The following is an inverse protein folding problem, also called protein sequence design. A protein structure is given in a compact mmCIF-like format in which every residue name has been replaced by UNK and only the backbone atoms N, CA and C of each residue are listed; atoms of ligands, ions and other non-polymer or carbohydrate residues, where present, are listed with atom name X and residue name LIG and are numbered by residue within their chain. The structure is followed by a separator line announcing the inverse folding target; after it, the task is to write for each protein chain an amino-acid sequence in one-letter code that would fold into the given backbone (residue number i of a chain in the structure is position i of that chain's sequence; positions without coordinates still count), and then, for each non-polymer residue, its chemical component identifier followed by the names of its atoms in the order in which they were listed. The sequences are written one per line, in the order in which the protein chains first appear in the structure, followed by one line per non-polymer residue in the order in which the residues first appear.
data_IF_516141835796
#
_entry.id   IF_516141835796
#
_cell.length_a   1.000
_cell.length_b   1.000
_cell.length_c   1.000
_cell.angle_alpha   90.00
_cell.angle_beta   90.00
_cell.angle_gamma   90.00
#
_symmetry.space_group_name_H-M   'P 1'
#
loop_
_entity.id
_entity.type
_entity.pdbx_description
1 polymer ?
#
# COMPACT_ATOMS: atom_id res chain seq x y z
N UNK A 1 5.92 -1.39 -4.57
CA UNK A 1 5.94 -2.61 -3.28
C UNK A 1 5.04 -3.41 -3.40
N UNK A 2 3.56 -2.98 -4.08
CA UNK A 2 2.85 -4.21 -5.29
C UNK A 2 3.52 -4.98 -6.43
N UNK A 3 3.76 -3.82 -6.62
CA UNK A 3 4.65 -4.21 -8.24
C UNK A 3 5.53 -5.38 -8.29
N UNK A 4 6.85 -5.55 -7.08
CA UNK A 4 7.88 -5.82 -6.76
C UNK A 4 7.54 -7.42 -6.18
N UNK A 5 6.10 -7.07 -5.42
CA UNK A 5 5.74 -8.30 -4.88
C UNK A 5 5.20 -9.29 -5.71
N UNK A 6 4.26 -8.25 -6.36
CA UNK A 6 3.98 -9.79 -7.79
C UNK A 6 4.31 -10.34 -8.52
N UNK A 7 5.72 -9.46 -9.30
CA UNK A 7 6.84 -10.13 -9.88
C UNK A 7 7.41 -11.22 -9.27
N UNK A 8 7.85 -10.68 -7.72
CA UNK A 8 8.27 -11.97 -6.81
C UNK A 8 7.91 -13.30 -7.18
N UNK A 9 6.41 -13.04 -6.60
CA UNK A 9 5.20 -14.39 -6.85
C UNK A 9 5.57 -14.71 -8.15
N UNK A 10 5.53 -14.23 -9.33
CA UNK A 10 5.71 -15.07 -10.56
C UNK A 10 6.76 -15.86 -10.82
N UNK A 11 7.85 -15.18 -10.33
CA UNK A 11 9.52 -15.82 -10.29
C UNK A 11 9.23 -16.62 -9.41
N UNK A 12 8.87 -16.82 -8.03
CA UNK A 12 8.40 -18.23 -7.47
C UNK A 12 7.33 -19.49 -8.11
N UNK A 13 7.08 -18.77 -8.30
CA UNK A 13 5.03 -20.21 -9.25
C UNK A 13 5.95 -20.52 -10.38
N UNK A 14 6.71 -19.81 -11.15
CA UNK A 14 7.14 -20.43 -12.58
C UNK A 14 8.92 -21.71 -11.76
N UNK A 15 9.08 -21.05 -10.64
CA UNK A 15 10.31 -21.97 -10.27
C UNK A 15 9.76 -23.05 -9.45
N UNK A 16 9.06 -23.04 -8.67
CA UNK A 16 8.24 -24.13 -8.23
C UNK A 16 7.45 -24.77 -8.94
N UNK A 17 7.20 -24.33 -10.14
CA UNK A 17 6.31 -25.59 -11.45
C UNK A 17 7.63 -26.53 -11.56
N UNK A 18 8.84 -25.87 -11.87
CA UNK A 18 9.64 -26.79 -12.47
C UNK A 18 9.86 -27.44 -11.68
N UNK A 19 10.20 -27.48 -9.92
CA UNK A 19 10.58 -28.54 -9.23
C UNK A 19 9.48 -29.59 -9.33
N UNK A 20 8.40 -28.89 -9.05
CA UNK A 20 7.21 -30.37 -9.18
C UNK A 20 7.42 -30.84 -10.48
N UNK A 21 7.60 -30.54 -11.61
CA UNK A 21 7.76 -31.04 -12.90
C UNK A 21 9.20 -31.74 -13.34
N UNK A 22 9.79 -31.90 -11.93
CA UNK A 22 11.35 -32.79 -12.11
C UNK A 22 12.29 -32.08 -12.79
N UNK A 23 11.99 -30.82 -13.09
CA UNK A 23 13.00 -29.96 -13.68
C UNK A 23 13.76 -29.34 -13.54
N UNK A 24 15.34 -28.91 -13.95
CA UNK A 24 16.54 -27.99 -13.36
C UNK A 24 15.68 -26.34 -13.34
N UNK A 25 16.46 -26.20 -12.40
CA UNK A 25 15.77 -24.61 -11.28
C UNK A 25 15.56 -23.79 -12.63
N UNK A 26 16.96 -23.54 -13.51
CA UNK A 26 16.88 -22.71 -14.56
C UNK A 26 16.07 -23.08 -16.05
N UNK A 27 15.55 -24.23 -15.62
CA UNK A 27 14.60 -24.97 -16.79
C UNK A 27 13.32 -23.49 -17.43
N UNK A 28 13.18 -23.47 -18.79
CA UNK A 28 12.14 -22.37 -19.07
C UNK A 28 12.53 -20.74 -18.44
N UNK A 29 13.43 -20.72 -18.47
CA UNK A 29 14.05 -18.82 -18.28
C UNK A 29 13.32 -17.99 -19.16
N UNK A 30 13.07 -18.60 -20.33
CA UNK A 30 12.35 -17.65 -21.58
C UNK A 30 11.06 -17.43 -20.88
N UNK A 31 10.18 -17.98 -20.16
CA UNK A 31 8.97 -18.30 -19.87
C UNK A 31 8.78 -16.90 -18.48
N UNK A 32 9.88 -17.36 -17.72
CA UNK A 32 9.87 -17.06 -16.39
C UNK A 32 10.05 -15.26 -16.37
N UNK A 33 10.97 -15.02 -17.08
CA UNK A 33 11.32 -13.61 -17.22
C UNK A 33 10.23 -12.11 -18.23
N UNK A 34 9.55 -13.12 -18.72
CA UNK A 34 8.07 -12.01 -19.76
C UNK A 34 7.54 -11.87 -18.46
N UNK A 35 7.05 -13.34 -18.04
CA UNK A 35 5.93 -13.47 -17.03
C UNK A 35 5.91 -12.37 -15.65
N UNK A 36 7.31 -12.22 -15.29
CA UNK A 36 7.52 -11.91 -14.44
C UNK A 36 7.73 -10.01 -14.43
N UNK A 37 7.93 -9.83 -15.99
CA UNK A 37 7.46 -8.24 -16.43
C UNK A 37 6.09 -8.11 -16.41
N UNK A 38 5.56 -9.03 -17.28
CA UNK A 38 3.86 -8.66 -17.28
C UNK A 38 3.11 -8.71 -15.85
N UNK A 39 3.70 -9.55 -14.91
CA UNK A 39 2.94 -9.04 -13.23
C UNK A 39 3.84 -7.85 -12.78
N UNK A 40 4.84 -7.49 -13.30
CA UNK A 40 5.49 -6.18 -12.56
C UNK A 40 4.72 -5.04 -13.31
N UNK A 41 4.26 -4.99 -14.65
CA UNK A 41 3.84 -4.05 -15.14
C UNK A 41 2.16 -3.69 -14.85
N UNK A 42 1.44 -5.14 -14.16
CA UNK A 42 -0.12 -5.35 -13.59
C UNK A 42 0.02 -4.81 -12.54
N UNK A 43 1.36 -5.27 -11.82
CA UNK A 43 1.43 -4.15 -10.38
C UNK A 43 1.54 -2.79 -10.32
N UNK A 44 2.02 -1.98 -11.71
CA UNK A 44 2.28 -0.61 -11.13
C UNK A 44 1.27 -0.11 -11.57
N UNK A 45 -0.07 -0.54 -12.50
CA UNK A 45 -1.30 -0.27 -12.76
C UNK A 45 -2.43 -0.60 -11.58
N UNK A 46 -2.55 -1.49 -10.88
CA UNK A 46 -2.66 -1.74 -9.82
C UNK A 46 -2.45 -0.23 -9.17
N UNK A 47 -1.21 0.29 -8.39
CA UNK A 47 -0.46 1.05 -7.55
C UNK A 47 -1.43 2.17 -8.07
N UNK A 48 -1.11 2.44 -9.61
CA UNK A 48 -2.03 3.52 -9.93
C UNK A 48 -3.34 3.61 -9.75
N UNK A 49 -4.05 3.04 -9.74
CA UNK A 49 -5.87 2.59 -10.16
C UNK A 49 -5.93 3.37 -8.25
N UNK A 50 -5.23 2.01 -7.45
CA UNK A 50 -5.28 2.82 -5.84
C UNK A 50 -4.74 4.18 -5.45
N UNK A 51 -3.65 4.32 -5.78
CA UNK A 51 -3.46 6.08 -5.45
C UNK A 51 -4.61 7.02 -6.19
N UNK A 52 -4.90 6.70 -7.01
CA UNK A 52 -6.25 7.94 -7.93
C UNK A 52 -7.06 7.83 -7.02
N UNK A 53 -7.77 6.45 -6.58
CA UNK A 53 -9.17 6.41 -5.48
C UNK A 53 -8.63 6.89 -4.30
N UNK A 54 -7.56 6.75 -3.76
CA UNK A 54 -6.98 7.34 -2.33
C UNK A 54 -7.00 9.20 -2.64
N UNK A 55 -6.65 9.70 -3.54
CA UNK A 55 -6.43 11.01 -3.67
C UNK A 55 -8.11 11.16 -3.97
N UNK A 56 -9.29 10.42 -4.92
CA UNK A 56 -10.17 11.66 -4.98
C UNK A 56 -11.17 10.99 -4.15
N UNK A 57 -10.86 10.17 -3.11
CA UNK A 57 -11.10 10.07 -1.55
C UNK A 57 -10.91 11.40 -0.94
N UNK A 58 -9.54 11.56 -1.33
CA UNK A 58 -9.29 12.65 0.06
C UNK A 58 -9.65 14.09 -0.72
N UNK A 59 -9.58 14.08 -1.63
CA UNK A 59 -10.23 15.63 -2.22
C UNK A 59 -11.63 15.57 -1.44
N UNK A 60 -12.58 14.57 -2.16
CA UNK A 60 -13.90 14.75 -1.42
C UNK A 60 -14.45 15.06 -0.48
N UNK A 61 -13.14 14.34 0.88
CA UNK A 61 -13.60 14.94 2.15
C UNK A 61 -13.11 16.42 2.08
N UNK A 62 -11.62 16.63 1.96
CA UNK A 62 -11.66 17.88 1.96
C UNK A 62 -12.80 18.91 1.07
N UNK A 63 -13.38 18.55 0.17
CA UNK A 63 -14.51 19.58 -0.57
C UNK A 63 -15.77 19.54 0.64
N UNK A 64 -15.69 18.65 0.69
CA UNK A 64 -16.94 18.16 2.01
C UNK A 64 -16.68 18.95 3.38
N UNK A 65 -15.71 19.39 3.71
CA UNK A 65 -15.30 20.46 4.93
C UNK A 65 -15.51 21.13 4.35
N UNK A 66 -15.30 21.40 3.21
CA UNK A 66 -14.66 23.28 2.99
C UNK A 66 -16.81 23.50 2.85
N UNK A 67 -17.38 22.71 2.72
CA UNK A 67 -18.64 23.04 2.35
C UNK A 67 -19.55 23.27 3.37
N UNK A 68 -19.12 22.47 4.55
CA UNK A 68 -19.66 22.63 5.51
C UNK A 68 -18.78 22.69 6.97
N UNK A 69 -18.22 23.87 7.27
CA UNK A 69 -16.85 23.87 8.34
C UNK A 69 -17.84 23.81 9.32
N UNK A 70 -18.89 23.90 9.65
CA UNK A 70 -19.92 24.31 11.30
C UNK A 70 -19.84 22.43 11.53
N UNK A 71 -19.65 21.73 10.87
CA UNK A 71 -19.93 20.32 10.99
C UNK A 71 -18.54 19.62 11.73
N UNK A 72 -17.11 20.32 11.33
CA UNK A 72 -15.68 20.30 11.76
C UNK A 72 -15.72 20.73 12.80
N UNK A 73 -15.60 19.67 14.00
CA UNK A 73 -15.40 20.43 15.14
C UNK A 73 -13.76 20.79 15.15
N UNK A 74 -13.42 22.17 15.07
CA UNK A 74 -11.84 23.32 15.80
C UNK A 74 -11.71 22.44 16.69
N UNK A 75 -10.42 21.59 16.57
CA UNK A 75 -9.57 21.35 17.53
C UNK A 75 -9.17 22.77 18.54
N UNK A 76 -9.55 22.66 19.65
CA UNK A 76 -9.06 24.19 20.59
C UNK A 76 -7.77 23.70 21.13
N UNK A 77 -6.89 24.06 20.22
CA UNK A 77 -5.37 23.61 20.53
C UNK A 77 -5.01 24.09 22.59
N UNK A 78 -4.69 22.96 23.33
CA UNK A 78 -5.01 23.22 24.60
C UNK A 78 -3.46 23.32 25.00
N UNK A 79 -2.79 23.93 25.54
CA UNK A 79 -1.15 24.14 26.10
C UNK A 79 -1.55 23.15 27.14
N UNK A 80 0.21 22.75 27.09
CA UNK A 80 0.52 21.93 28.87
C UNK A 80 0.37 22.90 29.94
N UNK A 81 0.63 24.46 29.77
CA UNK A 81 -0.41 24.79 31.13
C UNK A 81 -1.78 24.95 31.22
N UNK A 82 -2.14 24.71 30.32
CA UNK A 82 -3.76 24.56 30.53
C UNK A 82 -4.75 22.91 30.81
N UNK A 83 -3.48 21.93 30.56
CA UNK A 83 -4.16 20.84 31.27
C UNK A 83 -3.58 20.39 32.24
N UNK A 84 -4.27 19.85 33.36
CA UNK A 84 -4.05 19.72 34.73
C UNK A 84 -4.41 17.64 34.52
N UNK A 85 -2.84 17.09 34.36
CA UNK A 85 -2.92 15.78 33.94
C UNK A 85 -2.71 15.43 35.55
N UNK A 86 -2.69 14.36 35.62
CA UNK A 86 -2.66 13.83 37.46
C UNK A 86 -1.55 12.86 36.83
N UNK A 87 -0.72 13.32 37.83
CA UNK A 87 1.34 12.97 37.85
C UNK A 87 1.07 12.21 39.20
N UNK A 88 1.41 10.61 38.28
CA UNK A 88 1.80 9.37 38.99
C UNK A 88 3.68 8.96 39.00
N UNK A 89 4.52 9.22 40.04
CA UNK A 89 5.56 8.90 40.22
C UNK A 89 5.79 7.50 40.13
N UNK A 90 6.49 6.54 38.72
CA UNK A 90 6.36 5.77 39.36
C UNK A 90 8.14 5.23 40.56
N UNK A 91 8.07 4.94 41.59
CA UNK A 91 8.82 4.63 42.59
C UNK A 91 9.28 3.14 42.77
#
# INVERSE_FOLDING_TARGET
MISEALAAVAVAVNFTANIYGKRPFYAKLYRTIPSALLMYAFGRVIERILLHRKRTRLLAIEHYKSMFPERVPKQVETYYADVIAPWTPRR
#
